data_IF_036708513663
#
_entry.id   IF_036708513663
#
_cell.length_a   1.000
_cell.length_b   1.000
_cell.length_c   1.000
_cell.angle_alpha   90.00
_cell.angle_beta   90.00
_cell.angle_gamma   90.00
#
_symmetry.space_group_name_H-M   'P 1'
#
loop_
_entity.id
_entity.type
_entity.pdbx_description
1 polymer ?
#
# COMPACT_ATOMS: atom_id res chain seq x y z
N UNK A 1 -7.66 8.12 8.91
CA UNK A 1 -7.92 6.88 9.63
C UNK A 1 -6.81 6.91 10.42
N UNK A 2 -7.10 6.00 11.26
CA UNK A 2 -6.12 6.11 12.72
C UNK A 2 -4.55 5.13 11.93
N UNK A 3 -3.76 5.53 12.71
CA UNK A 3 -2.33 4.79 11.91
C UNK A 3 -2.42 3.63 12.99
N UNK A 4 -2.17 2.27 12.48
CA UNK A 4 -1.99 1.16 13.07
C UNK A 4 -1.13 0.86 13.72
N UNK A 5 -1.38 -0.05 14.59
CA UNK A 5 -0.71 -0.30 15.82
C UNK A 5 0.89 -1.15 15.40
N UNK A 6 1.43 -1.81 15.92
CA UNK A 6 2.46 -2.79 15.41
C UNK A 6 1.70 -4.20 15.56
N UNK A 7 1.24 -4.33 16.90
CA UNK A 7 0.34 -5.35 17.02
C UNK A 7 -0.68 -5.67 16.30
N UNK A 8 -1.51 -4.96 15.81
CA UNK A 8 -2.40 -4.67 14.66
C UNK A 8 -2.04 -4.83 13.16
N UNK A 9 -0.86 -4.67 13.07
CA UNK A 9 0.04 -5.35 11.76
C UNK A 9 0.56 -6.91 12.48
N UNK A 10 1.09 -6.68 13.26
CA UNK A 10 1.36 -8.51 13.44
C UNK A 10 -0.11 -9.48 13.17
N UNK A 11 -1.19 -8.97 13.65
CA UNK A 11 -2.83 -9.67 13.59
C UNK A 11 -2.64 -9.86 11.97
N UNK A 12 -2.71 -9.07 11.51
CA UNK A 12 -2.68 -9.15 9.44
C UNK A 12 -1.72 -9.85 8.72
N UNK A 13 -0.45 -9.83 9.66
CA UNK A 13 -0.21 -10.95 9.19
C UNK A 13 0.06 -12.44 9.28
N UNK A 14 -0.57 -12.71 10.60
CA UNK A 14 -1.27 -13.79 10.91
C UNK A 14 -2.36 -14.33 10.43
N UNK A 15 -3.35 -13.77 10.01
CA UNK A 15 -4.12 -13.71 9.25
C UNK A 15 -3.86 -13.66 7.70
N UNK A 16 -2.99 -13.51 7.45
CA UNK A 16 -2.52 -12.99 5.42
C UNK A 16 -2.11 -15.02 5.52
N UNK A 17 -0.94 -15.21 6.83
CA UNK A 17 -0.51 -16.47 6.59
C UNK A 17 -1.68 -17.52 6.72
N UNK A 18 -2.47 -17.51 7.54
CA UNK A 18 -3.96 -18.20 7.83
C UNK A 18 -4.76 -18.37 6.18
N UNK A 19 -5.53 -17.42 5.79
CA UNK A 19 -6.08 -17.50 4.74
C UNK A 19 -5.38 -17.46 3.32
N UNK A 20 -4.31 -16.71 3.24
CA UNK A 20 -3.59 -17.11 2.03
C UNK A 20 -2.37 -17.61 1.93
N UNK A 21 -1.73 -17.79 2.63
CA UNK A 21 -0.89 -18.88 2.51
C UNK A 21 0.69 -17.87 2.83
N UNK A 22 0.34 -16.74 2.96
CA UNK A 22 1.59 -15.57 2.54
C UNK A 22 1.96 -15.13 4.11
N UNK A 23 3.16 -15.88 4.73
CA UNK A 23 3.33 -14.80 5.68
C UNK A 23 4.02 -14.03 5.40
N UNK A 24 4.35 -13.29 6.80
CA UNK A 24 4.95 -11.87 7.06
C UNK A 24 4.36 -10.73 6.29
N UNK A 25 3.06 -10.73 5.47
CA UNK A 25 2.79 -10.16 4.75
C UNK A 25 1.40 -8.81 5.75
N UNK A 26 1.99 -7.51 6.46
CA UNK A 26 1.48 -6.81 6.98
C UNK A 26 0.18 -5.81 6.00
N UNK A 27 0.27 -6.41 4.95
CA UNK A 27 -1.23 -5.71 3.49
C UNK A 27 -0.89 -5.71 2.49
N UNK A 28 -2.01 -5.36 1.14
CA UNK A 28 -1.73 -5.29 0.21
C UNK A 28 -2.02 -4.26 0.16
N UNK A 29 -1.21 -3.79 -1.06
CA UNK A 29 -1.15 -1.94 -1.44
C UNK A 29 -2.08 -1.83 -3.22
N UNK A 30 -2.76 -1.22 -3.25
CA UNK A 30 -3.08 -0.95 -4.36
C UNK A 30 -3.50 0.37 -4.46
N UNK A 31 -3.69 0.16 -6.11
CA UNK A 31 -4.54 2.16 -6.78
C UNK A 31 -5.35 1.91 -7.27
N UNK A 32 -6.11 2.75 -7.25
CA UNK A 32 -7.71 3.07 -8.19
C UNK A 32 -7.69 4.42 -8.51
N UNK A 33 -7.79 4.45 -10.05
CA UNK A 33 -8.15 5.79 -10.59
C UNK A 33 -9.96 5.78 -10.50
N UNK A 34 -10.42 6.66 -9.87
CA UNK A 34 -11.50 7.61 -9.57
C UNK A 34 -11.47 8.54 -10.57
N UNK A 35 -12.83 8.50 -11.37
CA UNK A 35 -13.29 9.33 -12.49
C UNK A 35 -13.60 10.51 -12.01
N UNK A 36 -13.16 11.89 -11.72
CA UNK A 36 -13.57 12.72 -11.82
C UNK A 36 -13.95 13.75 -12.94
N UNK A 37 -15.00 14.81 -12.63
CA UNK A 37 -14.46 16.12 -13.89
C UNK A 37 -13.69 16.49 -13.66
N UNK A 38 -13.07 17.59 -14.98
CA UNK A 38 -11.95 18.25 -15.50
C UNK A 38 -11.61 19.31 -14.42
N UNK A 39 -10.66 19.37 -13.59
CA UNK A 39 -10.90 20.81 -12.94
C UNK A 39 -9.99 21.70 -13.87
N UNK A 40 -10.71 22.83 -13.27
CA UNK A 40 -10.09 23.87 -13.97
C UNK A 40 -8.87 23.98 -14.31
N UNK A 41 -8.33 24.60 -14.83
CA UNK A 41 -6.75 25.33 -15.54
C UNK A 41 -5.85 24.13 -14.96
N UNK A 42 -6.61 22.62 -15.28
CA UNK A 42 -5.46 21.61 -15.08
C UNK A 42 -4.53 20.75 -16.11
N UNK A 43 -5.02 21.47 -17.60
CA UNK A 43 -4.45 20.52 -18.51
C UNK A 43 -4.46 19.11 -19.11
N UNK A 44 -3.57 17.85 -19.20
CA UNK A 44 -3.64 16.81 -18.78
C UNK A 44 -3.20 16.28 -17.28
N UNK A 45 -2.88 16.99 -16.43
CA UNK A 45 -2.49 16.67 -14.82
C UNK A 45 -3.39 15.38 -14.69
N UNK A 46 -4.82 15.25 -14.56
CA UNK A 46 -5.92 14.26 -14.28
C UNK A 46 -5.88 13.76 -15.24
N UNK A 47 -5.75 13.87 -16.46
CA UNK A 47 -5.68 12.62 -17.63
C UNK A 47 -4.76 11.29 -17.57
N UNK A 48 -5.68 9.99 -17.42
CA UNK A 48 -4.86 8.97 -17.32
C UNK A 48 -5.11 8.02 -18.46
N UNK A 49 -4.02 6.88 -18.57
CA UNK A 49 -3.75 6.34 -19.65
C UNK A 49 -5.29 5.48 -20.19
N UNK A 50 -6.37 5.41 -19.23
CA UNK A 50 -7.32 5.35 -19.99
C UNK A 50 -8.45 5.85 -20.75
N UNK A 51 -7.96 7.14 -20.87
CA UNK A 51 -8.58 8.39 -21.52
C UNK A 51 -9.73 8.95 -20.91
N UNK A 52 -9.66 9.12 -19.55
CA UNK A 52 -10.26 10.17 -18.58
C UNK A 52 -9.40 10.88 -17.54
N UNK A 53 -10.58 12.12 -16.81
CA UNK A 53 -9.72 12.26 -15.24
C UNK A 53 -10.03 11.51 -14.62
N UNK A 54 -8.75 11.48 -13.81
CA UNK A 54 -8.98 11.02 -12.49
C UNK A 54 -8.30 11.03 -11.45
N UNK A 55 -8.75 11.14 -10.60
CA UNK A 55 -7.81 11.40 -8.96
C UNK A 55 -7.56 9.67 -8.72
N UNK A 56 -6.28 9.40 -8.18
CA UNK A 56 -5.68 8.16 -7.78
C UNK A 56 -6.38 8.06 -6.33
N UNK A 57 -7.04 6.66 -6.07
CA UNK A 57 -7.26 6.20 -4.80
C UNK A 57 -5.95 5.42 -4.06
N UNK A 58 -4.76 5.55 -3.67
CA UNK A 58 -4.19 3.80 -3.05
C UNK A 58 -5.06 3.78 -1.77
N UNK A 59 -4.83 2.17 -1.42
CA UNK A 59 -5.22 2.08 -0.31
C UNK A 59 -4.58 0.64 -0.16
N UNK A 60 -3.87 0.37 1.14
CA UNK A 60 -3.81 -0.76 1.70
C UNK A 60 -4.57 -1.73 2.56
N UNK A 61 -4.63 -2.90 2.42
CA UNK A 61 -6.10 -3.83 2.99
C UNK A 61 -5.40 -4.44 3.67
N UNK A 62 -6.04 -5.31 4.48
CA UNK A 62 -5.95 -6.51 5.22
C UNK A 62 -6.19 -7.54 4.52
N UNK A 63 -6.04 -8.93 4.99
CA UNK A 63 -6.14 -10.18 4.26
C UNK A 63 -7.87 -10.67 4.33
N UNK A 64 -8.85 -9.77 4.66
CA UNK A 64 -9.74 -9.72 4.91
C UNK A 64 -10.48 -8.66 3.90
N UNK A 65 -9.76 -8.02 3.02
CA UNK A 65 -10.44 -7.08 2.49
C UNK A 65 -10.26 -5.80 3.26
N UNK A 66 -10.42 -5.63 4.44
CA UNK A 66 -10.58 -4.59 5.31
C UNK A 66 -9.30 -3.22 4.48
N UNK A 67 -10.11 -2.35 4.04
CA UNK A 67 -8.71 -0.96 4.64
C UNK A 67 -8.12 -0.83 5.59
N UNK A 68 -6.90 -0.91 5.60
CA UNK A 68 -6.08 -0.06 6.93
C UNK A 68 -5.14 0.79 6.76
N UNK A 69 -5.47 1.56 5.80
CA UNK A 69 -4.61 3.03 5.09
C UNK A 69 -5.31 3.33 3.79
N UNK A 70 -5.49 4.44 3.59
CA UNK A 70 -6.70 4.83 2.14
C UNK A 70 -6.03 6.49 2.27
N UNK A 71 -5.39 6.35 1.06
CA UNK A 71 -4.96 7.97 0.66
C UNK A 71 -5.26 8.19 -1.00
N UNK A 72 -6.03 9.37 -0.88
CA UNK A 72 -6.83 10.01 -2.09
C UNK A 72 -6.04 11.43 -2.48
N UNK A 73 -5.94 11.55 -3.57
CA UNK A 73 -5.01 12.87 -4.14
C UNK A 73 -4.34 12.70 -4.81
N UNK A 74 -3.64 11.49 -5.39
CA UNK A 74 -2.81 11.32 -6.51
C UNK A 74 -3.43 11.94 -8.02
N UNK A 75 -2.16 12.23 -8.86
CA UNK A 75 -2.53 12.65 -10.23
C UNK A 75 -2.90 11.79 -11.11
N UNK A 76 -4.18 11.71 -12.22
CA UNK A 76 -4.36 10.72 -12.90
C UNK A 76 -2.96 10.35 -13.95
N UNK A 77 -2.42 10.81 -14.02
CA UNK A 77 -1.01 10.58 -14.88
C UNK A 77 -0.38 10.15 -13.91
N UNK A 78 -0.45 10.10 -12.93
CA UNK A 78 0.64 9.01 -12.27
C UNK A 78 1.01 8.02 -12.27
N UNK A 79 1.99 6.92 -12.02
CA UNK A 79 1.91 5.41 -11.67
C UNK A 79 1.55 5.50 -10.40
N UNK A 80 1.56 4.28 -10.13
CA UNK A 80 0.97 3.51 -8.98
C UNK A 80 2.36 3.86 -7.57
N UNK A 81 3.56 3.46 -8.43
CA UNK A 81 4.85 3.57 -7.64
C UNK A 81 4.97 5.18 -7.47
N UNK A 82 4.59 5.71 -8.65
CA UNK A 82 4.66 7.32 -8.05
C UNK A 82 4.10 7.76 -6.94
N UNK A 83 3.05 7.32 -6.81
CA UNK A 83 1.58 7.70 -6.17
C UNK A 83 2.30 7.29 -4.53
N UNK A 84 3.06 5.99 -4.86
CA UNK A 84 3.26 5.24 -3.24
C UNK A 84 4.82 6.45 -2.72
N UNK A 85 5.78 6.42 -3.47
CA UNK A 85 6.37 6.97 -3.27
C UNK A 85 6.24 8.74 -2.48
N UNK A 86 4.79 9.20 -3.05
CA UNK A 86 4.37 10.09 -2.18
C UNK A 86 3.44 10.24 -1.28
N UNK A 87 3.42 9.15 -1.29
CA UNK A 87 2.12 9.00 0.46
C UNK A 87 2.66 9.08 1.39
N UNK A 88 1.87 9.57 2.41
CA UNK A 88 2.00 9.73 3.54
C UNK A 88 2.54 8.46 4.48
N UNK A 89 1.84 7.43 4.13
CA UNK A 89 2.49 5.85 4.59
C UNK A 89 4.01 5.89 4.35
N UNK A 90 4.35 6.03 2.74
CA UNK A 90 5.83 5.40 2.46
C UNK A 90 6.78 6.40 3.32
N UNK A 91 6.07 7.97 3.49
CA UNK A 91 7.30 8.82 4.59
C UNK A 91 6.74 8.76 5.83
N UNK A 92 5.79 7.84 6.23
CA UNK A 92 5.87 7.03 7.52
C UNK A 92 6.67 6.31 7.89
N UNK A 93 6.57 5.34 7.18
CA UNK A 93 7.34 3.81 6.85
C UNK A 93 8.74 4.46 7.06
N UNK A 94 9.18 5.48 5.85
CA UNK A 94 11.23 5.70 5.51
C UNK A 94 11.26 6.14 6.81
N UNK A 95 10.55 7.37 7.48
CA UNK A 95 10.90 7.97 8.34
C UNK A 95 10.77 7.55 9.89
N UNK A 96 10.21 6.29 10.08
CA UNK A 96 10.02 5.84 11.67
C UNK A 96 9.22 5.63 12.34
N UNK A 97 8.00 6.29 11.96
CA UNK A 97 6.73 6.61 12.14
C UNK A 97 5.70 5.96 12.25
N UNK A 98 5.58 5.33 11.19
CA UNK A 98 5.03 3.89 10.98
C UNK A 98 6.04 2.82 11.19
N UNK A 99 5.94 2.39 12.79
CA UNK A 99 6.41 0.97 12.90
C UNK A 99 5.91 -0.46 12.34
N UNK A 100 7.15 -1.12 11.39
CA UNK A 100 6.83 -2.05 10.94
C UNK A 100 6.91 -3.34 12.00
N UNK A 101 6.23 -4.37 12.27
CA UNK A 101 6.72 -5.89 12.69
C UNK A 101 8.14 -5.99 12.47
N UNK A 102 8.88 -6.54 13.54
CA UNK A 102 10.34 -6.76 13.01
C UNK A 102 10.34 -8.22 12.29
N UNK A 103 11.58 -8.48 11.81
CA UNK A 103 11.80 -9.91 11.12
C UNK A 103 11.30 -11.11 11.58
N UNK A 104 10.06 -11.69 11.60
CA UNK A 104 9.72 -13.08 11.73
C UNK A 104 10.50 -14.33 10.86
N UNK A 105 10.22 -15.80 11.58
CA UNK A 105 10.59 -16.70 10.71
C UNK A 105 9.70 -17.39 10.14
N UNK A 106 10.14 -17.57 9.03
CA UNK A 106 9.36 -18.36 8.00
C UNK A 106 8.70 -19.50 8.37
N UNK A 107 7.39 -19.87 7.78
CA UNK A 107 7.18 -21.44 8.54
C UNK A 107 7.57 -22.42 7.99
N UNK A 108 8.03 -23.19 9.11
CA UNK A 108 8.68 -25.03 8.84
C UNK A 108 10.13 -24.52 8.37
N UNK A 109 10.79 -23.07 8.07
CA UNK A 109 11.92 -22.99 8.71
C UNK A 109 13.00 -22.14 9.31
N UNK A 110 14.02 -21.89 9.35
CA UNK A 110 14.98 -20.93 10.50
C UNK A 110 14.91 -19.49 9.74
N UNK A 111 14.52 -19.50 8.44
CA UNK A 111 14.79 -18.27 7.53
C UNK A 111 13.97 -17.64 8.21
N UNK A 112 14.73 -16.15 8.76
CA UNK A 112 14.08 -15.17 9.19
C UNK A 112 13.82 -14.29 8.03
N UNK A 113 12.60 -13.57 7.74
CA UNK A 113 12.54 -12.90 6.99
C UNK A 113 12.14 -11.74 7.28
N UNK A 114 12.05 -10.13 6.51
CA UNK A 114 11.23 -9.16 6.89
C UNK A 114 9.43 -9.25 6.86
N UNK A 115 8.98 -8.49 7.61
CA UNK A 115 7.43 -8.03 7.09
C UNK A 115 7.39 -7.03 6.14
N UNK A 116 6.28 -7.46 4.86
CA UNK A 116 6.76 -6.95 3.59
C UNK A 116 4.72 -6.27 3.08
N UNK A 117 4.96 -5.46 2.75
CA UNK A 117 3.37 -5.31 2.23
C UNK A 117 3.46 -5.13 0.61
N UNK A 118 2.70 -6.55 0.22
CA UNK A 118 2.54 -7.00 -0.95
C UNK A 118 1.12 -6.02 -2.09
N UNK A 119 1.95 -5.68 -3.28
CA UNK A 119 1.05 -5.15 -4.56
C UNK A 119 1.21 -5.92 -5.91
N UNK A 120 0.51 -4.85 -6.41
CA UNK A 120 0.65 -5.38 -7.74
C UNK A 120 2.01 -5.25 -8.89
N UNK A 121 2.34 -5.33 -10.00
CA UNK A 121 4.04 -5.01 -10.84
C UNK A 121 3.65 -3.49 -10.48
N UNK A 122 3.00 -3.17 -10.98
CA UNK A 122 2.99 -1.00 -10.74
C UNK A 122 3.53 -0.74 -9.71
N UNK A 123 3.26 -1.38 -8.30
CA UNK A 123 3.30 -1.60 -7.21
C UNK A 123 4.60 -2.17 -6.48
N UNK A 124 5.23 -2.37 -7.29
CA UNK A 124 6.43 -3.89 -7.24
C UNK A 124 7.11 -3.46 -5.95
N UNK A 125 7.12 -3.81 -4.77
CA UNK A 125 8.02 -4.67 -3.31
C UNK A 125 9.11 -3.50 -3.15
N UNK A 126 8.70 -3.43 -1.66
CA UNK A 126 9.91 -2.59 -0.65
C UNK A 126 10.86 -4.04 -0.40
N UNK A 127 11.93 -3.94 -0.56
CA UNK A 127 13.17 -4.21 0.28
C UNK A 127 13.07 -3.91 1.75
N UNK A 128 13.54 -4.08 2.83
CA UNK A 128 13.81 -3.68 4.12
C UNK A 128 13.99 -2.58 4.04
N UNK A 129 13.57 -1.66 4.55
CA UNK A 129 14.32 -0.60 4.95
C UNK A 129 15.26 -0.34 6.04
#
# INVERSE_FOLDING_TARGET
>A
MPVPTVDKLRSVAEEFYNIWNCPNCVGAIGGKHVRIRCPKDSGSMFFNYKKFFSVILQGVADAKYRFINIEVGGYGKQSDGGTFQASELYHAVTAGKLKLPGPATLPQTNVMAPCVLIGDEASLFCRSF
#
